data_IF_704735256254
#
_entry.id   IF_704735256254
#
_cell.length_a   1.000
_cell.length_b   1.000
_cell.length_c   1.000
_cell.angle_alpha   90.00
_cell.angle_beta   90.00
_cell.angle_gamma   90.00
#
_symmetry.space_group_name_H-M   'P 1'
#
loop_
_entity.id
_entity.type
_entity.pdbx_description
1 polymer ?
#
# COMPACT_ATOMS: atom_id res chain seq x y z
N UNK A 1 14.40 1.05 -4.07
CA UNK A 1 15.41 1.08 -4.57
C UNK A 1 15.82 0.79 -3.18
N UNK A 2 16.56 0.06 -2.63
CA UNK A 2 17.67 -0.32 -1.41
C UNK A 2 19.08 0.25 -1.89
N UNK A 3 19.40 1.18 -0.75
CA UNK A 3 21.08 1.91 -1.10
C UNK A 3 21.60 0.59 -1.06
N UNK A 4 22.81 1.06 -1.83
CA UNK A 4 24.14 0.22 -1.70
C UNK A 4 24.22 -0.31 -0.25
N UNK A 5 24.86 -1.37 0.34
CA UNK A 5 24.91 -1.93 1.24
C UNK A 5 24.00 -1.64 2.51
N UNK A 6 22.65 -1.58 2.65
CA UNK A 6 21.90 -1.04 3.83
C UNK A 6 21.54 -2.53 4.13
N UNK A 7 21.32 -3.95 3.29
CA UNK A 7 20.90 -4.95 3.23
C UNK A 7 19.49 -5.10 2.32
N UNK A 8 19.23 -6.66 2.87
CA UNK A 8 17.67 -6.64 2.30
C UNK A 8 16.26 -6.12 3.08
N UNK A 9 15.79 -5.13 1.72
CA UNK A 9 14.95 -4.15 1.93
C UNK A 9 13.15 -5.18 1.65
N UNK A 10 12.42 -4.93 3.09
CA UNK A 10 11.22 -5.75 2.62
C UNK A 10 10.11 -4.75 2.12
N UNK A 11 9.56 -5.16 0.39
CA UNK A 11 8.64 -4.48 0.15
C UNK A 11 7.38 -5.12 0.11
N UNK A 12 6.01 -4.33 0.63
CA UNK A 12 4.63 -4.88 1.06
C UNK A 12 3.73 -4.52 0.04
N UNK A 13 3.66 -5.26 -0.55
CA UNK A 13 2.55 -5.23 -2.02
C UNK A 13 1.45 -5.45 -1.40
N UNK A 14 0.10 -4.39 -0.76
CA UNK A 14 -1.43 -4.81 -0.49
C UNK A 14 -2.22 -4.76 -1.67
N UNK A 15 -3.38 -5.93 -1.73
CA UNK A 15 -4.18 -5.75 -2.56
C UNK A 15 -5.90 -5.59 -1.74
N UNK A 16 -6.86 -4.31 -2.28
CA UNK A 16 -7.61 -4.78 -1.00
C UNK A 16 -8.72 -4.49 -2.15
N UNK A 17 -9.71 -5.18 -1.95
CA UNK A 17 -11.30 -5.28 -2.20
C UNK A 17 -12.20 -4.17 -1.37
N UNK A 18 -12.83 -3.64 -2.50
CA UNK A 18 -13.84 -2.26 -2.21
C UNK A 18 -15.14 -2.56 -1.99
N UNK A 19 -15.74 -2.09 -1.40
CA UNK A 19 -17.35 -2.16 -1.69
C UNK A 19 -17.70 -1.68 -2.11
N UNK A 20 -17.04 -0.90 -3.61
CA UNK A 20 -17.78 0.08 -4.44
C UNK A 20 -17.25 0.09 -6.02
N UNK A 21 -17.29 0.14 -7.17
CA UNK A 21 -16.86 -0.35 -8.46
C UNK A 21 -15.51 1.06 -8.35
N UNK A 22 -15.89 2.27 -7.96
CA UNK A 22 -15.03 3.81 -8.81
C UNK A 22 -14.74 3.77 -6.91
N UNK A 23 -13.27 4.46 -6.86
CA UNK A 23 -12.76 4.85 -5.27
C UNK A 23 -12.32 6.29 -5.80
N UNK A 24 -12.82 7.59 -5.62
CA UNK A 24 -12.65 9.20 -5.91
C UNK A 24 -10.91 8.63 -4.95
N UNK A 25 -9.85 8.58 -5.79
CA UNK A 25 -8.75 9.47 -5.46
C UNK A 25 -8.19 10.71 -4.95
N UNK A 26 -7.91 10.70 -3.88
CA UNK A 26 -7.02 12.32 -4.21
C UNK A 26 -6.08 12.15 -4.23
N UNK A 27 -5.20 12.61 -5.83
CA UNK A 27 -3.78 12.70 -6.10
C UNK A 27 -3.50 14.37 -5.88
N UNK A 28 -4.52 15.35 -5.26
CA UNK A 28 -3.43 15.97 -4.49
C UNK A 28 -2.38 15.98 -3.51
N UNK A 29 -2.65 15.16 -2.47
CA UNK A 29 -2.02 14.84 -0.98
C UNK A 29 -1.63 13.49 -1.23
N UNK A 30 0.06 13.40 -0.83
CA UNK A 30 0.57 12.35 -1.22
C UNK A 30 0.13 11.35 0.66
N UNK A 31 -0.31 10.05 0.25
CA UNK A 31 -0.66 9.32 1.39
C UNK A 31 0.44 8.51 1.08
N UNK A 32 0.49 7.93 2.58
CA UNK A 32 1.17 6.62 3.15
C UNK A 32 0.27 5.55 3.42
N UNK A 33 0.70 4.68 3.04
CA UNK A 33 -0.47 3.24 3.42
C UNK A 33 -1.23 3.28 4.49
N UNK A 34 -1.03 3.50 5.86
CA UNK A 34 -1.50 3.88 7.14
C UNK A 34 -2.65 4.83 7.25
N UNK A 35 -2.15 5.58 6.64
CA UNK A 35 -3.20 7.34 5.56
C UNK A 35 -4.41 7.01 4.78
N UNK A 36 -3.99 5.73 3.71
CA UNK A 36 -5.07 5.46 2.84
C UNK A 36 -5.54 4.31 3.49
N UNK A 37 -5.09 3.59 4.03
CA UNK A 37 -6.21 2.21 4.70
C UNK A 37 -7.46 3.39 5.69
N UNK A 38 -6.93 4.18 6.41
CA UNK A 38 -7.41 5.24 7.81
C UNK A 38 -8.67 6.01 6.62
N UNK A 39 -8.39 6.49 5.33
CA UNK A 39 -9.44 7.70 5.01
C UNK A 39 -10.21 6.96 4.09
N UNK A 40 -10.17 5.77 3.38
CA UNK A 40 -10.95 4.56 2.50
C UNK A 40 -11.63 3.66 3.66
N UNK A 41 -11.03 3.55 5.25
CA UNK A 41 -11.52 2.18 5.29
C UNK A 41 -12.92 1.82 5.46
N UNK A 42 -14.17 2.58 5.44
CA UNK A 42 -15.32 2.15 5.09
C UNK A 42 -15.22 1.58 3.65
N UNK A 43 -14.77 1.76 2.78
CA UNK A 43 -14.84 1.13 1.63
C UNK A 43 -14.35 0.17 1.33
N UNK A 44 -13.25 -0.64 2.59
CA UNK A 44 -12.30 -1.67 2.17
C UNK A 44 -13.23 -2.54 2.79
N UNK A 45 -13.32 -4.30 2.14
CA UNK A 45 -13.87 -5.23 2.61
C UNK A 45 -12.75 -6.21 3.48
N UNK A 46 -12.11 -6.08 2.13
CA UNK A 46 -10.88 -7.13 2.34
C UNK A 46 -9.78 -6.59 2.20
N UNK A 47 -8.50 -6.84 2.47
CA UNK A 47 -7.23 -6.59 2.50
C UNK A 47 -6.07 -8.23 2.13
N UNK A 48 -5.42 -7.89 1.45
CA UNK A 48 -4.65 -9.40 1.17
C UNK A 48 -2.88 -8.70 1.15
N UNK A 49 -1.90 -8.89 1.55
CA UNK A 49 -0.79 -8.54 1.35
C UNK A 49 0.03 -10.31 0.90
N UNK A 50 1.46 -9.55 0.02
CA UNK A 50 2.34 -10.04 -0.03
C UNK A 50 3.52 -9.71 -0.26
N UNK A 51 5.10 -9.88 0.91
CA UNK A 51 6.02 -9.24 1.56
C UNK A 51 6.87 -10.13 0.61
N UNK A 52 7.73 -9.56 -0.06
CA UNK A 52 8.86 -9.66 -1.00
C UNK A 52 9.94 -8.98 -0.75
N UNK A 53 11.20 -9.72 -0.97
CA UNK A 53 12.73 -9.01 -0.43
C UNK A 53 13.94 -8.63 -1.49
N UNK A 54 14.26 -7.23 -1.56
CA UNK A 54 15.48 -7.26 -2.76
C UNK A 54 16.43 -6.26 -2.13
N UNK A 55 17.73 -7.22 -2.20
CA UNK A 55 18.50 -5.91 -1.61
C UNK A 55 19.91 -5.64 -2.61
N UNK A 56 20.57 -4.45 -2.61
CA UNK A 56 21.43 -4.46 -3.71
C UNK A 56 22.89 -4.50 -3.41
#
# INVERSE_FOLDING_TARGET
>A
CPPSGTGVHHYVIALYALNKETLNVDTGTALNRAAFESKYAKDIIQKVEITTMYGQ
#
